data_IF_773978576919
#
_entry.id   IF_773978576919
#
_cell.length_a   1.000
_cell.length_b   1.000
_cell.length_c   1.000
_cell.angle_alpha   90.00
_cell.angle_beta   90.00
_cell.angle_gamma   90.00
#
_symmetry.space_group_name_H-M   'P 1'
#
loop_
_entity.id
_entity.type
_entity.pdbx_description
1 polymer ?
#
# COMPACT_ATOMS: atom_id res chain seq x y z
N UNK A 1 -6.24 23.82 19.30
CA UNK A 1 -6.95 22.32 19.45
C UNK A 1 -6.67 21.40 18.18
N UNK A 2 -6.29 20.50 18.17
CA UNK A 2 -5.71 20.20 16.35
C UNK A 2 -6.79 19.20 16.27
N UNK A 3 -7.22 19.21 14.72
CA UNK A 3 -8.62 18.85 14.36
C UNK A 3 -8.14 17.85 13.56
N UNK A 4 -8.85 16.77 13.44
CA UNK A 4 -8.03 15.49 12.60
C UNK A 4 -8.67 15.79 11.80
N UNK A 5 -7.87 15.23 10.64
CA UNK A 5 -8.51 15.57 9.38
C UNK A 5 -9.57 14.16 8.48
N UNK A 6 -10.52 15.29 8.37
CA UNK A 6 -11.46 13.83 7.84
C UNK A 6 -10.89 13.29 6.52
N UNK A 7 -10.72 11.77 6.80
CA UNK A 7 -10.29 10.89 5.35
C UNK A 7 -11.80 9.99 5.40
N UNK A 8 -12.03 10.12 3.72
CA UNK A 8 -12.73 9.10 3.04
C UNK A 8 -12.09 8.06 2.26
N UNK A 9 -12.71 6.64 2.72
CA UNK A 9 -12.32 6.10 2.04
C UNK A 9 -12.15 6.02 -0.02
N UNK A 10 -11.44 6.34 -0.69
CA UNK A 10 -12.37 6.40 -2.19
C UNK A 10 -11.65 5.48 -3.07
N UNK A 11 -10.75 4.57 -2.75
CA UNK A 11 -10.41 3.29 -3.72
C UNK A 11 -10.65 2.09 -2.77
N UNK A 12 -10.71 1.01 -3.16
CA UNK A 12 -10.90 -0.30 -2.50
C UNK A 12 -11.07 -1.29 -3.18
N UNK A 13 -9.69 -2.48 -3.58
CA UNK A 13 -9.58 -3.10 -4.58
C UNK A 13 -8.88 -4.07 -4.02
N UNK A 14 -9.43 -5.13 -4.62
CA UNK A 14 -9.11 -6.60 -4.58
C UNK A 14 -8.94 -7.76 -5.67
N UNK A 15 -7.87 -8.17 -5.84
CA UNK A 15 -8.11 -9.33 -7.25
C UNK A 15 -7.28 -10.05 -6.64
N UNK A 16 -7.51 -11.28 -7.56
CA UNK A 16 -7.08 -12.68 -7.34
C UNK A 16 -5.96 -13.24 -8.05
N UNK A 17 -4.66 -13.25 -7.70
CA UNK A 17 -3.27 -13.32 -8.47
C UNK A 17 -3.07 -14.73 -8.57
N UNK A 18 -2.86 -15.58 -9.43
CA UNK A 18 -2.25 -16.62 -9.87
C UNK A 18 -0.63 -16.68 -9.99
N UNK A 19 -0.07 -17.49 -9.19
CA UNK A 19 1.16 -17.41 -9.08
C UNK A 19 1.96 -18.95 -9.26
N UNK A 20 2.65 -19.17 -9.72
CA UNK A 20 3.50 -20.16 -9.12
C UNK A 20 3.65 -20.92 -7.90
N UNK A 21 3.48 -20.88 -6.92
CA UNK A 21 3.47 -21.00 -5.59
C UNK A 21 1.95 -21.40 -4.97
N UNK A 22 1.01 -20.76 -5.82
CA UNK A 22 -0.12 -20.51 -4.88
C UNK A 22 -1.10 -19.52 -5.13
N UNK A 23 -2.45 -19.36 -5.00
CA UNK A 23 -2.88 -18.26 -5.14
C UNK A 23 -2.35 -17.04 -3.92
N UNK A 24 -2.67 -15.63 -4.97
CA UNK A 24 -2.63 -14.65 -3.97
C UNK A 24 -3.47 -13.76 -3.94
N UNK A 25 -3.48 -12.34 -3.81
CA UNK A 25 -4.54 -10.97 -3.71
C UNK A 25 -3.30 -9.84 -3.54
N UNK A 26 -3.67 -8.89 -4.77
CA UNK A 26 -3.28 -7.91 -4.38
C UNK A 26 -4.66 -6.74 -4.01
N UNK A 27 -4.21 -5.73 -3.40
CA UNK A 27 -5.23 -5.01 -2.08
C UNK A 27 -4.26 -3.80 -3.00
N UNK A 28 -5.75 -2.75 -2.80
CA UNK A 28 -5.43 -1.38 -2.88
C UNK A 28 -6.34 -0.82 -1.96
N UNK A 29 -5.82 0.38 -1.68
CA UNK A 29 -6.66 0.95 -0.66
C UNK A 29 -5.89 2.47 -0.53
N UNK A 30 -7.07 3.30 -1.11
CA UNK A 30 -6.63 5.06 -0.92
C UNK A 30 -7.65 5.71 0.14
N UNK A 31 -7.14 6.74 0.48
CA UNK A 31 -8.01 7.59 1.60
C UNK A 31 -7.86 9.13 0.63
N UNK A 32 -8.81 9.77 0.79
CA UNK A 32 -8.36 11.23 0.50
C UNK A 32 -8.94 11.82 1.52
N UNK A 33 -8.51 13.66 1.86
CA UNK A 33 -9.01 13.84 2.51
C UNK A 33 -9.86 15.10 2.32
N UNK A 34 -10.83 15.46 3.06
CA UNK A 34 -12.12 16.57 2.07
C UNK A 34 -11.88 17.67 0.76
N UNK A 35 -10.74 17.88 0.85
CA UNK A 35 -10.18 18.68 -0.31
C UNK A 35 -9.83 17.50 -1.82
N UNK A 36 -9.90 16.49 -1.67
CA UNK A 36 -9.66 15.45 -2.68
C UNK A 36 -8.18 15.25 -2.61
N UNK A 37 -7.63 15.30 -1.71
CA UNK A 37 -5.73 15.12 -2.08
C UNK A 37 -6.03 14.13 -1.04
N UNK A 38 -4.93 13.02 -1.97
CA UNK A 38 -4.84 11.63 -1.45
C UNK A 38 -3.53 11.75 -0.25
N UNK A 39 -3.78 11.45 1.17
CA UNK A 39 -3.18 11.53 2.05
C UNK A 39 -2.88 10.07 2.66
N UNK A 40 -3.67 8.97 2.55
CA UNK A 40 -2.91 8.03 3.12
C UNK A 40 -3.30 6.86 1.45
N UNK A 41 -2.46 5.40 1.77
CA UNK A 41 -3.01 4.25 0.91
C UNK A 41 -1.89 3.17 1.82
N UNK A 42 -2.80 2.38 1.26
CA UNK A 42 -2.37 0.78 1.49
C UNK A 42 -2.07 0.18 -0.20
N UNK A 43 -0.66 -0.19 -0.32
CA UNK A 43 -0.95 -1.16 -1.72
C UNK A 43 -0.25 -2.81 -1.12
N UNK A 44 -0.40 -3.77 -1.40
CA UNK A 44 -0.11 -4.81 -0.84
C UNK A 44 -0.23 -6.04 -1.80
N UNK A 45 0.66 -6.85 -1.79
CA UNK A 45 0.68 -8.31 -2.74
C UNK A 45 0.68 -8.98 -1.38
N UNK A 46 -0.52 -10.05 -1.23
CA UNK A 46 -0.51 -11.12 -0.03
C UNK A 46 -0.49 -12.37 -0.83
N UNK A 47 0.23 -12.89 -0.26
CA UNK A 47 0.65 -14.66 -0.79
C UNK A 47 1.06 -15.45 0.25
N UNK A 48 0.04 -16.58 1.20
CA UNK A 48 0.33 -17.30 2.47
C UNK A 48 1.65 -17.96 1.76
N UNK A 49 1.69 -19.00 0.17
CA UNK A 49 2.03 -20.04 0.33
C UNK A 49 4.05 -19.32 -0.23
N UNK A 50 4.07 -18.24 -0.14
CA UNK A 50 5.64 -17.44 -0.25
C UNK A 50 5.84 -17.08 1.09
N UNK A 51 5.03 -16.56 1.77
CA UNK A 51 5.71 -16.44 3.07
C UNK A 51 4.65 -16.29 3.96
N UNK A 52 4.81 -16.71 5.87
CA UNK A 52 3.71 -16.41 6.89
C UNK A 52 4.15 -15.57 7.41
N UNK A 53 5.64 -14.61 7.25
CA UNK A 53 5.64 -13.58 8.08
C UNK A 53 4.76 -11.94 7.59
N UNK A 54 4.17 -11.53 8.08
CA UNK A 54 3.73 -9.98 8.33
C UNK A 54 2.40 -10.56 7.36
N UNK A 55 1.79 -11.45 8.23
CA UNK A 55 0.51 -12.06 7.49
C UNK A 55 0.25 -12.51 5.76
N UNK A 56 1.62 -12.80 5.71
CA UNK A 56 1.21 -13.30 4.01
C UNK A 56 1.56 -12.20 3.04
N UNK A 57 2.34 -11.27 3.59
CA UNK A 57 2.13 -10.03 3.04
C UNK A 57 3.57 -10.01 2.22
N UNK A 58 3.72 -10.71 0.96
CA UNK A 58 5.28 -10.39 0.27
C UNK A 58 5.88 -9.29 -0.25
N UNK A 59 5.20 -8.32 -0.20
CA UNK A 59 4.99 -7.12 -1.07
C UNK A 59 4.53 -5.88 -0.36
N UNK A 60 4.71 -4.60 0.39
CA UNK A 60 3.50 -3.82 0.53
C UNK A 60 4.27 -2.32 0.40
N UNK A 61 3.56 -0.98 0.07
CA UNK A 61 3.73 0.00 0.30
C UNK A 61 2.78 0.86 0.85
N UNK A 62 3.00 1.54 2.31
CA UNK A 62 1.92 2.19 2.52
C UNK A 62 2.40 3.73 3.25
N UNK A 63 1.80 4.71 3.48
CA UNK A 63 1.86 5.53 4.11
C UNK A 63 1.01 5.97 5.18
N UNK A 64 1.62 5.93 6.39
CA UNK A 64 1.07 6.13 7.29
C UNK A 64 2.09 6.87 8.72
N UNK A 65 1.41 7.34 9.50
CA UNK A 65 2.50 8.21 10.70
C UNK A 65 3.06 9.50 9.75
N UNK A 66 2.80 9.59 8.64
CA UNK A 66 3.16 10.81 8.19
C UNK A 66 4.52 10.69 7.13
N UNK A 67 4.79 9.12 6.86
CA UNK A 67 6.02 8.95 5.99
C UNK A 67 5.38 7.46 4.93
N UNK A 68 6.41 7.35 4.15
CA UNK A 68 5.75 6.07 3.53
C UNK A 68 6.95 4.81 4.00
N UNK A 69 6.54 3.84 3.91
CA UNK A 69 7.14 2.62 4.31
C UNK A 69 7.29 1.52 3.13
N UNK A 70 7.87 1.00 3.11
CA UNK A 70 8.11 -0.61 1.93
C UNK A 70 8.07 -2.16 3.09
N UNK A 71 6.89 -2.37 2.80
CA UNK A 71 7.29 -4.15 3.35
C UNK A 71 7.75 -4.70 2.41
N UNK A 72 8.61 -5.97 2.79
CA UNK A 72 8.79 -7.08 1.73
C UNK A 72 9.26 -7.75 2.99
N UNK A 73 8.22 -9.01 2.99
CA UNK A 73 8.56 -10.27 3.77
C UNK A 73 9.01 -10.17 5.00
N UNK A 74 8.13 -9.42 5.74
CA UNK A 74 7.60 -8.83 7.13
C UNK A 74 8.89 -8.21 7.56
N UNK A 75 9.82 -7.69 6.56
CA UNK A 75 11.09 -6.64 6.88
C UNK A 75 10.18 -5.04 6.84
N UNK A 76 10.42 -4.19 7.23
CA UNK A 76 10.20 -2.86 7.01
C UNK A 76 11.15 -1.79 6.44
N UNK A 77 10.70 -0.87 6.13
CA UNK A 77 12.21 0.06 6.13
C UNK A 77 11.04 1.32 5.36
N UNK A 78 11.61 2.33 5.69
CA UNK A 78 10.85 3.53 5.18
C UNK A 78 11.41 3.71 3.84
N UNK A 79 11.00 4.51 2.95
CA UNK A 79 11.24 4.45 1.91
C UNK A 79 10.76 5.93 1.44
N UNK A 80 11.91 6.78 -0.05
CA UNK A 80 11.45 8.22 -0.58
C UNK A 80 10.06 7.96 -1.48
N UNK A 81 9.67 8.35 -1.72
CA UNK A 81 8.26 8.50 -2.48
C UNK A 81 8.91 10.12 -3.12
N UNK A 82 8.99 9.81 -4.40
CA UNK A 82 8.72 10.79 -5.62
C UNK A 82 7.71 10.88 -6.16
N UNK A 83 7.55 11.38 -6.96
CA UNK A 83 6.34 11.93 -8.02
C UNK A 83 6.78 10.72 -9.04
N UNK A 84 5.57 10.35 -9.29
CA UNK A 84 5.47 8.91 -10.11
C UNK A 84 4.75 9.80 -11.69
N UNK A 85 5.76 8.87 -12.70
CA UNK A 85 5.03 9.76 -14.08
C UNK A 85 3.84 8.68 -14.58
N UNK A 86 3.61 8.89 -15.59
CA UNK A 86 2.19 8.45 -16.10
C UNK A 86 2.88 7.04 -16.84
N UNK A 87 4.29 6.51 -16.98
CA UNK A 87 4.89 5.67 -17.36
C UNK A 87 5.56 4.49 -16.30
N UNK A 88 5.38 5.37 -15.25
CA UNK A 88 5.61 4.85 -13.90
C UNK A 88 7.32 5.17 -13.28
N UNK A 89 7.71 5.85 -14.14
CA UNK A 89 9.35 6.23 -13.65
C UNK A 89 8.79 7.46 -12.67
N UNK A 90 10.05 6.93 -11.82
CA UNK A 90 10.04 7.99 -10.42
C UNK A 90 10.65 9.15 -10.92
N UNK A 91 9.92 10.52 -10.55
CA UNK A 91 10.27 12.03 -10.81
C UNK A 91 11.19 12.17 -10.03
#
# INVERSE_FOLDING_TARGET
>A
MAQKRALRKVVEDEAEVRCASGPGMIREEVWEDERGVGVRYNLAFINHFMTSADNGRVLGYDASHGYHHRHFMGAVEPFHFSQLRRNGREV
#
